data_IF_367238451851
#
_entry.id   IF_367238451851
#
_cell.length_a   1.000
_cell.length_b   1.000
_cell.length_c   1.000
_cell.angle_alpha   90.00
_cell.angle_beta   90.00
_cell.angle_gamma   90.00
#
_symmetry.space_group_name_H-M   'P 1'
#
loop_
_entity.id
_entity.type
_entity.pdbx_description
1 polymer ?
#
# COMPACT_ATOMS: atom_id res chain seq x y z
N UNK A 1 24.57 11.39 -32.81
CA UNK A 1 23.78 11.35 -31.52
C UNK A 1 22.86 11.89 -31.75
N UNK A 2 21.75 10.94 -32.07
CA UNK A 2 20.25 11.44 -32.39
C UNK A 2 19.48 11.49 -30.50
N UNK A 3 18.80 12.89 -30.91
CA UNK A 3 18.19 13.16 -29.55
C UNK A 3 16.80 12.31 -30.03
N UNK A 4 16.11 11.58 -29.07
CA UNK A 4 14.73 11.29 -29.35
C UNK A 4 13.75 12.84 -28.88
N UNK A 5 13.16 13.61 -30.55
CA UNK A 5 12.18 14.00 -30.07
C UNK A 5 11.17 14.10 -28.98
N UNK A 6 11.27 15.32 -28.46
CA UNK A 6 10.22 15.50 -27.15
C UNK A 6 8.65 14.54 -27.27
N UNK A 7 8.35 14.86 -28.80
CA UNK A 7 7.31 14.53 -29.24
C UNK A 7 7.20 13.05 -29.13
N UNK A 8 8.22 12.23 -29.17
CA UNK A 8 7.93 10.95 -29.22
C UNK A 8 8.28 10.16 -27.73
N UNK A 9 8.74 11.05 -27.20
CA UNK A 9 8.40 10.15 -25.55
C UNK A 9 6.78 10.66 -24.61
N UNK A 10 6.29 11.80 -25.34
CA UNK A 10 5.06 11.85 -24.78
C UNK A 10 4.16 10.71 -25.32
N UNK A 11 3.94 10.22 -26.37
CA UNK A 11 3.74 9.48 -27.44
C UNK A 11 3.36 7.93 -26.78
N UNK A 12 4.48 7.42 -26.09
CA UNK A 12 5.50 6.51 -25.62
C UNK A 12 4.83 6.44 -24.35
N UNK A 13 4.41 7.37 -23.42
CA UNK A 13 4.03 7.38 -22.12
C UNK A 13 2.18 7.00 -22.34
N UNK A 14 1.85 7.48 -23.53
CA UNK A 14 0.72 7.53 -23.55
C UNK A 14 -0.05 5.76 -24.31
N UNK A 15 0.83 5.11 -25.15
CA UNK A 15 1.47 4.28 -25.58
C UNK A 15 1.15 2.74 -24.33
N UNK A 16 1.90 3.51 -23.14
CA UNK A 16 1.99 2.16 -22.08
C UNK A 16 0.58 2.50 -21.20
N UNK A 17 0.76 3.65 -21.09
CA UNK A 17 -1.14 3.71 -20.07
C UNK A 17 -2.33 2.94 -20.77
N UNK A 18 -2.55 2.95 -22.49
CA UNK A 18 -3.65 2.81 -22.89
C UNK A 18 -3.55 1.13 -23.38
N UNK A 19 -2.12 0.60 -22.80
CA UNK A 19 -2.31 -0.91 -23.55
C UNK A 19 -2.75 -1.85 -22.45
N UNK A 20 -4.04 -2.21 -23.16
CA UNK A 20 -4.68 -2.83 -22.37
C UNK A 20 -4.16 -4.25 -21.24
N UNK A 21 -3.01 -4.99 -21.34
CA UNK A 21 -2.59 -4.76 -20.43
C UNK A 21 -1.97 -4.45 -19.04
N UNK A 22 -1.48 -3.21 -19.19
CA UNK A 22 -0.77 -2.42 -18.71
C UNK A 22 -1.81 -1.93 -17.19
N UNK A 23 -3.09 -1.52 -18.17
CA UNK A 23 -4.38 -1.35 -17.57
C UNK A 23 -4.81 -1.80 -16.63
N UNK A 24 -5.03 -3.56 -16.45
CA UNK A 24 -5.37 -4.69 -15.36
C UNK A 24 -4.81 -3.84 -14.38
N UNK A 25 -3.20 -3.94 -15.18
CA UNK A 25 -2.01 -3.67 -13.38
C UNK A 25 -2.45 -2.49 -12.86
N UNK A 26 -2.37 -1.40 -13.43
CA UNK A 26 -2.96 0.51 -13.19
C UNK A 26 -3.96 0.08 -11.79
N UNK A 27 -5.46 -0.64 -12.62
CA UNK A 27 -6.56 -0.68 -11.73
C UNK A 27 -5.92 -1.54 -10.89
N UNK A 28 -5.33 -2.65 -10.88
CA UNK A 28 -4.70 -3.35 -9.45
C UNK A 28 -4.36 -2.59 -8.98
N UNK A 29 -3.55 -2.14 -8.95
CA UNK A 29 -2.15 -1.09 -8.00
C UNK A 29 -2.93 0.11 -7.35
N UNK A 30 -3.99 0.64 -8.06
CA UNK A 30 -4.73 1.76 -7.69
C UNK A 30 -5.73 0.94 -6.61
N UNK A 31 -6.14 0.13 -6.46
CA UNK A 31 -7.59 -0.77 -5.88
C UNK A 31 -6.42 -1.08 -4.78
N UNK A 32 -5.07 -1.57 -4.61
CA UNK A 32 -4.71 -1.87 -3.35
C UNK A 32 -4.53 -0.77 -2.67
N UNK A 33 -4.66 0.24 -2.85
CA UNK A 33 -4.35 1.83 -2.07
C UNK A 33 -5.39 2.29 -1.20
N UNK A 34 -7.09 2.07 -1.98
CA UNK A 34 -8.72 2.04 -1.03
C UNK A 34 -8.44 1.65 0.24
N UNK A 35 -8.00 0.21 0.68
CA UNK A 35 -8.50 -0.37 2.63
C UNK A 35 -7.41 0.46 2.75
N UNK A 36 -5.86 0.77 2.67
CA UNK A 36 -5.10 1.78 3.37
C UNK A 36 -5.52 2.83 3.85
N UNK A 37 -5.86 3.69 2.72
CA UNK A 37 -5.42 4.97 2.70
C UNK A 37 -7.01 5.56 3.12
N UNK A 38 -8.22 5.01 3.35
CA UNK A 38 -9.33 5.16 3.70
C UNK A 38 -9.47 5.22 5.56
N UNK A 39 -8.49 4.35 5.77
CA UNK A 39 -8.49 4.44 7.33
C UNK A 39 -6.81 4.76 7.79
N UNK A 40 -5.85 5.28 6.98
CA UNK A 40 -4.63 5.69 7.52
C UNK A 40 -4.61 6.82 8.11
N UNK A 41 -5.20 7.81 7.26
CA UNK A 41 -5.22 9.07 7.48
C UNK A 41 -6.11 9.57 8.85
N UNK A 42 -7.73 8.61 9.30
CA UNK A 42 -8.36 8.76 10.05
C UNK A 42 -7.63 7.87 11.47
N UNK A 43 -6.45 7.31 11.63
CA UNK A 43 -6.46 6.20 12.58
C UNK A 43 -6.10 6.82 13.79
N UNK A 44 -5.26 8.17 13.58
CA UNK A 44 -4.82 9.29 15.23
C UNK A 44 -6.02 9.67 15.65
N UNK A 45 -7.21 10.36 14.77
CA UNK A 45 -8.44 10.98 15.03
C UNK A 45 -9.59 10.29 15.93
N UNK A 46 -9.65 8.94 15.19
CA UNK A 46 -10.12 7.68 15.59
C UNK A 46 -9.71 7.37 17.10
N UNK A 47 -8.49 6.93 17.50
CA UNK A 47 -8.17 6.57 18.20
C UNK A 47 -7.69 7.34 19.67
N UNK A 48 -7.63 8.70 19.06
CA UNK A 48 -8.02 9.94 20.18
C UNK A 48 -9.25 9.92 20.69
N UNK A 49 -10.41 10.37 19.55
CA UNK A 49 -11.69 10.50 20.07
C UNK A 49 -12.47 9.19 20.31
N UNK A 50 -12.79 8.23 19.87
CA UNK A 50 -13.37 7.21 20.19
C UNK A 50 -12.96 6.13 21.09
N UNK A 51 -11.10 5.85 20.87
CA UNK A 51 -10.79 5.05 21.98
C UNK A 51 -10.22 5.44 23.24
N UNK A 52 -10.11 7.03 23.43
CA UNK A 52 -9.36 7.44 24.11
C UNK A 52 -8.13 7.10 24.44
N UNK A 53 -7.23 7.18 23.35
CA UNK A 53 -5.96 6.84 23.43
C UNK A 53 -5.42 8.77 23.72
N UNK A 54 -4.26 8.50 24.41
CA UNK A 54 -3.94 10.63 24.65
C UNK A 54 -2.78 10.52 23.27
N UNK A 55 -2.93 12.18 23.05
CA UNK A 55 -1.89 12.31 21.73
C UNK A 55 -0.82 12.13 22.15
N UNK A 56 -0.16 12.03 22.95
CA UNK A 56 1.10 11.22 23.27
C UNK A 56 1.50 10.32 23.22
N UNK A 57 1.09 9.19 23.08
CA UNK A 57 0.66 7.83 22.53
C UNK A 57 0.85 7.78 21.66
N UNK A 58 -0.14 7.91 20.29
CA UNK A 58 -0.10 8.33 18.87
C UNK A 58 1.48 8.39 18.31
N UNK A 59 2.76 8.96 18.57
CA UNK A 59 3.76 9.09 18.21
C UNK A 59 4.25 7.26 18.16
N UNK A 60 4.18 6.87 19.60
CA UNK A 60 4.20 5.61 19.47
C UNK A 60 3.79 4.55 18.79
N UNK A 61 2.52 4.60 18.56
CA UNK A 61 2.04 3.64 17.90
C UNK A 61 2.59 3.68 15.99
N UNK A 62 2.49 5.27 15.96
CA UNK A 62 2.96 5.01 14.27
C UNK A 62 4.80 4.33 14.30
N UNK A 63 5.39 4.98 15.55
CA UNK A 63 6.56 4.50 15.65
C UNK A 63 6.83 3.02 15.76
N UNK A 64 5.88 1.96 16.41
CA UNK A 64 6.03 0.75 16.32
C UNK A 64 5.54 -0.05 15.22
N UNK A 65 4.46 0.94 14.72
CA UNK A 65 4.10 0.37 13.05
C UNK A 65 5.24 0.46 12.27
N UNK A 66 6.26 1.43 12.26
CA UNK A 66 7.04 1.79 11.39
C UNK A 66 8.24 0.63 11.31
N UNK A 67 8.77 0.69 12.40
CA UNK A 67 9.95 -0.57 12.91
C UNK A 67 9.43 -1.47 12.66
N UNK A 68 8.44 -1.98 13.06
CA UNK A 68 7.63 -3.54 13.22
C UNK A 68 7.68 -3.70 11.34
N UNK A 69 7.23 -2.71 10.67
CA UNK A 69 6.85 -3.03 9.15
C UNK A 69 8.23 -2.77 8.26
N UNK A 70 9.31 -1.93 8.87
CA UNK A 70 10.64 -2.19 8.49
C UNK A 70 11.42 -3.90 8.58
N UNK A 71 10.88 -4.25 9.97
CA UNK A 71 11.89 -5.39 10.22
C UNK A 71 11.09 -6.43 9.60
N UNK A 72 10.05 -6.46 9.12
CA UNK A 72 8.41 -7.16 8.56
C UNK A 72 8.71 -7.24 7.30
N UNK A 73 9.24 -6.10 6.38
CA UNK A 73 9.33 -6.46 4.96
C UNK A 73 10.10 -7.26 4.68
N UNK A 74 11.63 -7.52 5.46
CA UNK A 74 12.58 -7.95 4.84
C UNK A 74 11.81 -9.86 4.18
N UNK A 75 11.86 -10.05 5.85
CA UNK A 75 10.84 -11.24 5.44
C UNK A 75 10.01 -11.86 4.79
N UNK A 76 8.56 -11.17 4.98
CA UNK A 76 7.72 -10.47 3.41
C UNK A 76 7.77 -11.18 2.35
N UNK A 77 9.28 -10.31 1.47
CA UNK A 77 10.34 -10.35 0.99
C UNK A 77 10.52 -11.96 0.15
N UNK A 78 11.44 -12.04 1.41
CA UNK A 78 11.60 -13.90 1.23
C UNK A 78 11.25 -14.87 1.16
N UNK A 79 9.71 -14.81 1.61
CA UNK A 79 8.38 -15.37 1.54
C UNK A 79 7.78 -15.36 0.42
N UNK A 80 7.87 -14.08 -0.19
CA UNK A 80 7.22 -13.55 -1.51
C UNK A 80 7.80 -14.55 -3.02
N UNK A 81 9.55 -14.19 -2.24
CA UNK A 81 10.43 -15.17 -3.69
C UNK A 81 10.21 -16.94 -3.01
N UNK A 82 9.93 -17.51 -2.10
CA UNK A 82 10.42 -18.76 -1.68
C UNK A 82 8.62 -19.39 -2.40
N UNK A 83 7.80 -18.68 -1.77
CA UNK A 83 6.55 -19.66 -1.67
C UNK A 83 5.38 -18.53 -3.00
N UNK A 84 6.37 -17.92 -3.59
CA UNK A 84 5.27 -17.33 -4.81
C UNK A 84 5.28 -16.17 -4.56
N UNK A 85 4.92 -14.98 -5.31
CA UNK A 85 4.42 -13.76 -4.95
C UNK A 85 2.64 -13.40 -5.08
N UNK A 86 2.29 -14.24 -5.83
CA UNK A 86 0.77 -14.10 -6.06
C UNK A 86 0.08 -14.97 -4.43
N UNK A 87 0.77 -15.86 -4.15
CA UNK A 87 -0.21 -16.60 -3.11
C UNK A 87 0.60 -15.76 -1.54
N UNK A 88 1.67 -15.26 -1.65
CA UNK A 88 1.78 -14.21 -0.20
C UNK A 88 0.99 -12.96 -0.50
N UNK A 89 0.48 -12.60 -1.72
CA UNK A 89 -0.04 -11.27 -1.90
C UNK A 89 -1.33 -11.29 -1.35
N UNK A 90 -2.24 -12.84 -2.04
CA UNK A 90 -3.53 -12.99 -1.48
C UNK A 90 -3.42 -13.25 0.42
N UNK A 91 -2.40 -14.09 0.32
CA UNK A 91 -2.35 -14.50 2.24
C UNK A 91 -2.73 -13.12 2.77
N UNK A 92 -1.84 -12.25 2.52
CA UNK A 92 -1.27 -10.60 3.05
C UNK A 92 -2.78 -10.19 2.77
N UNK A 93 -3.30 -9.87 1.78
CA UNK A 93 -4.35 -9.32 1.37
C UNK A 93 -5.80 -9.57 2.32
N UNK A 94 -6.08 -11.26 2.88
CA UNK A 94 -6.73 -11.27 2.95
C UNK A 94 -6.87 -11.23 4.83
N UNK A 95 -5.25 -11.88 5.17
CA UNK A 95 -5.29 -11.26 6.49
C UNK A 95 -5.17 -9.87 6.95
N UNK A 96 -5.17 -8.80 6.50
CA UNK A 96 -4.81 -7.56 6.44
C UNK A 96 -6.21 -7.21 6.59
N UNK A 97 -7.29 -7.57 6.28
CA UNK A 97 -8.93 -7.62 6.80
C UNK A 97 -9.35 -7.78 8.53
N UNK A 98 -8.58 -7.96 9.09
CA UNK A 98 -8.35 -8.46 10.40
C UNK A 98 -8.15 -7.24 11.23
N UNK A 99 -6.93 -6.88 11.20
CA UNK A 99 -6.88 -6.19 11.91
C UNK A 99 -7.18 -4.54 11.51
N UNK A 100 -7.90 -4.22 9.73
CA UNK A 100 -8.14 -3.13 9.33
C UNK A 100 -9.70 -3.30 10.33
N UNK A 101 -10.57 -4.52 10.59
CA UNK A 101 -12.14 -4.45 10.80
C UNK A 101 -12.34 -3.99 12.47
N UNK A 102 -11.33 -4.78 13.03
CA UNK A 102 -10.82 -4.36 14.73
C UNK A 102 -10.55 -2.92 14.63
N UNK A 103 -9.43 -2.11 13.71
CA UNK A 103 -9.23 -0.87 14.05
C UNK A 103 -10.76 0.20 14.36
N UNK A 104 -11.10 0.14 13.24
CA UNK A 104 -13.12 0.20 12.82
C UNK A 104 -13.66 0.13 13.71
N UNK A 105 -13.72 -1.14 14.52
CA UNK A 105 -14.73 -1.37 15.28
C UNK A 105 -14.03 -1.53 16.95
N UNK A 106 -12.76 -0.18 17.02
CA UNK A 106 -12.54 -0.44 18.69
C UNK A 106 -13.03 0.01 19.61
N UNK A 107 -13.58 -0.35 20.50
CA UNK A 107 -13.72 0.69 21.27
C UNK A 107 -13.13 0.94 22.42
N UNK A 108 -13.15 1.73 23.82
CA UNK A 108 -12.10 2.15 24.96
C UNK A 108 -11.40 0.86 25.28
N UNK A 109 -10.08 0.85 25.07
CA UNK A 109 -9.39 -0.13 25.22
C UNK A 109 -8.08 0.04 25.82
N UNK A 110 -6.99 -0.78 26.67
CA UNK A 110 -5.78 -0.55 27.41
C UNK A 110 -5.04 -0.05 25.63
N UNK A 111 -4.34 0.85 25.95
CA UNK A 111 -3.15 0.94 25.02
C UNK A 111 -2.12 -0.38 24.39
N UNK A 112 -1.66 -1.12 24.96
CA UNK A 112 -1.23 -2.03 24.37
C UNK A 112 -1.81 -3.02 23.28
N UNK A 113 -3.12 -3.28 23.64
CA UNK A 113 -4.36 -3.92 22.19
C UNK A 113 -3.77 -2.89 21.31
N UNK A 114 -4.28 -1.46 21.66
CA UNK A 114 -4.09 -0.43 19.91
C UNK A 114 -2.84 -0.79 19.42
N UNK A 115 -1.69 -0.68 20.47
CA UNK A 115 -0.43 -0.94 19.57
C UNK A 115 -0.30 -2.21 18.96
N UNK A 116 -0.99 -3.37 19.53
CA UNK A 116 -0.50 -4.50 19.10
C UNK A 116 -1.67 -4.73 17.46
N UNK A 117 -2.85 -4.16 17.72
CA UNK A 117 -3.49 -4.48 16.78
C UNK A 117 -2.84 -3.09 15.33
N UNK A 118 -2.59 -2.02 15.62
CA UNK A 118 -1.87 -1.44 14.55
C UNK A 118 -0.73 -1.61 14.45
N UNK A 119 0.23 -2.12 14.79
CA UNK A 119 1.52 -2.54 14.72
C UNK A 119 0.91 -3.62 13.99
N UNK A 120 0.23 -4.53 13.42
CA UNK A 120 -0.37 -5.92 12.74
C UNK A 120 -1.03 -4.77 11.51
N UNK A 121 -1.90 -4.19 11.63
CA UNK A 121 -1.99 -3.26 10.53
C UNK A 121 -1.10 -3.19 9.80
N UNK A 122 -0.43 -2.55 10.39
CA UNK A 122 0.84 -1.45 9.10
C UNK A 122 1.79 -2.62 8.80
N UNK A 123 2.03 -3.64 9.80
CA UNK A 123 2.67 -4.94 8.96
C UNK A 123 2.34 -5.04 7.77
N UNK A 124 0.86 -5.76 7.72
CA UNK A 124 -0.27 -6.50 6.66
C UNK A 124 -0.45 -5.16 5.59
N UNK A 125 -0.79 -3.88 6.20
CA UNK A 125 -0.95 -3.32 4.46
C UNK A 125 -0.23 -2.83 4.20
N UNK A 126 1.32 -2.51 4.44
CA UNK A 126 2.72 -2.16 4.05
C UNK A 126 3.26 -3.33 3.07
N UNK A 127 3.21 -4.94 3.62
CA UNK A 127 3.99 -6.06 3.63
C UNK A 127 3.20 -6.66 2.24
N UNK A 128 1.53 -6.31 1.65
CA UNK A 128 0.84 -6.76 0.79
C UNK A 128 1.41 -5.97 -0.67
N UNK A 129 2.11 -4.78 -0.04
CA UNK A 129 2.76 -3.89 -1.59
C UNK A 129 3.84 -4.95 -2.15
N UNK A 130 4.99 -5.15 -1.36
CA UNK A 130 6.35 -6.17 -1.85
C UNK A 130 5.69 -6.90 -2.72
N UNK A 131 5.20 -7.79 -2.85
CA UNK A 131 4.92 -8.90 -3.62
C UNK A 131 3.74 -7.98 -4.85
N UNK A 132 2.90 -6.97 -4.17
CA UNK A 132 2.08 -6.54 -5.35
C UNK A 132 3.27 -5.59 -6.23
N UNK A 133 4.15 -5.03 -5.84
CA UNK A 133 4.97 -4.46 -6.77
C UNK A 133 5.73 -5.03 -7.55
N UNK A 134 6.37 -6.35 -7.19
CA UNK A 134 7.10 -7.67 -7.35
C UNK A 134 6.30 -8.14 -8.77
N UNK A 135 5.49 -8.13 -8.65
CA UNK A 135 4.08 -8.88 -9.58
C UNK A 135 3.96 -7.53 -10.57
N UNK A 136 4.12 -6.32 -10.09
CA UNK A 136 3.39 -5.34 -11.55
C UNK A 136 4.77 -4.99 -11.64
N UNK A 137 6.05 -5.10 -11.81
CA UNK A 137 7.50 -4.98 -12.44
C UNK A 137 7.36 -6.45 -13.19
N UNK A 138 7.09 -7.25 -12.96
CA UNK A 138 7.38 -8.25 -14.13
C UNK A 138 6.60 -8.73 -15.53
N UNK A 139 5.41 -7.63 -15.45
CA UNK A 139 4.55 -7.49 -16.42
C UNK A 139 4.85 -6.82 -17.28
N UNK A 140 6.35 -6.53 -17.58
CA UNK A 140 6.74 -5.38 -18.44
C UNK A 140 8.15 -5.83 -19.12
N UNK A 141 8.30 -5.31 -19.91
CA UNK A 141 9.86 -5.68 -20.18
C UNK A 141 10.71 -4.86 -19.82
N UNK A 142 12.18 -5.24 -19.45
CA UNK A 142 13.31 -4.04 -18.85
C UNK A 142 13.12 -2.80 -19.21
N UNK A 143 13.27 -2.91 -20.60
CA UNK A 143 13.35 -1.39 -21.36
C UNK A 143 12.40 -0.60 -20.67
N UNK A 144 10.92 -0.66 -20.41
CA UNK A 144 10.12 0.50 -20.07
C UNK A 144 9.69 0.39 -18.75
N UNK A 145 10.47 -0.77 -17.93
CA UNK A 145 9.98 -0.87 -16.56
C UNK A 145 10.45 0.38 -15.81
N UNK A 146 11.27 1.33 -15.89
CA UNK A 146 11.29 2.48 -14.84
C UNK A 146 9.51 3.52 -15.02
N UNK A 147 9.32 3.81 -16.65
CA UNK A 147 8.37 4.37 -16.92
C UNK A 147 6.93 3.77 -16.43
N UNK A 148 6.88 2.43 -16.61
CA UNK A 148 5.83 1.86 -16.10
C UNK A 148 5.75 1.96 -14.50
N UNK A 149 6.85 1.65 -13.92
CA UNK A 149 6.72 2.02 -12.13
C UNK A 149 6.64 3.45 -11.82
N UNK A 150 7.07 4.23 -12.86
CA UNK A 150 6.45 5.24 -12.20
C UNK A 150 5.11 6.26 -12.66
N UNK A 151 4.40 5.14 -13.70
CA UNK A 151 3.40 5.68 -13.94
C UNK A 151 2.05 5.02 -12.75
N UNK A 152 2.59 3.81 -12.27
CA UNK A 152 2.25 2.87 -10.77
C UNK A 152 2.24 3.95 -10.03
N UNK A 153 3.05 4.64 -9.78
CA UNK A 153 3.14 5.44 -8.87
C UNK A 153 2.41 6.43 -8.59
N UNK A 154 2.71 7.24 -9.68
CA UNK A 154 1.34 8.62 -10.01
C UNK A 154 0.13 7.38 -9.56
N UNK A 155 -0.45 6.75 -10.28
CA UNK A 155 -2.31 5.93 -10.12
C UNK A 155 -2.25 5.57 -8.73
N UNK A 156 -0.82 4.81 -7.91
CA UNK A 156 -0.81 4.65 -6.52
C UNK A 156 -1.49 6.10 -5.63
N UNK A 157 -0.65 7.00 -6.15
CA UNK A 157 -1.15 8.38 -5.27
C UNK A 157 -2.20 8.90 -5.76
N UNK A 158 -2.62 9.09 -6.80
CA UNK A 158 -4.31 9.48 -7.26
C UNK A 158 -5.34 8.56 -6.51
N UNK A 159 -4.79 7.28 -6.28
CA UNK A 159 -6.22 6.32 -5.70
C UNK A 159 -5.81 6.63 -4.17
N UNK A 160 -4.85 6.87 -3.56
CA UNK A 160 -4.64 7.31 -2.26
C UNK A 160 -5.28 8.44 -1.94
N UNK A 161 -5.15 9.52 -2.25
CA UNK A 161 -5.98 11.03 -2.23
C UNK A 161 -7.34 10.56 -2.51
N UNK A 162 -8.04 9.98 -3.58
CA UNK A 162 -9.50 9.98 -3.83
C UNK A 162 -10.05 9.06 -2.56
N UNK A 163 -9.20 7.83 -2.12
CA UNK A 163 -9.28 7.28 -0.89
C UNK A 163 -9.91 8.10 0.33
N UNK A 164 -8.86 8.52 0.61
CA UNK A 164 -8.75 9.57 1.53
C UNK A 164 -9.95 10.24 1.60
N UNK A 165 -10.12 11.41 0.87
CA UNK A 165 -11.72 12.32 0.21
C UNK A 165 -12.73 11.12 0.45
N UNK A 166 -12.82 10.01 0.20
CA UNK A 166 -14.21 9.53 0.20
C UNK A 166 -14.38 9.05 1.38
N UNK A 167 -13.39 8.58 1.83
CA UNK A 167 -13.62 7.93 3.35
C UNK A 167 -13.73 9.32 4.80
N UNK A 168 -13.45 10.54 4.18
CA UNK A 168 -13.77 11.54 5.31
C UNK A 168 -14.66 12.49 4.79
#
# INVERSE_FOLDING_TARGET
LHHPQEGSRFFFFFEILIAHHHLRAFVFMGLIMIPGFSVIPYIALYLTSNVGIANSHISLIYLCGGVATLLSSRFIGHMADQYGKVKIFRVLAIVSLIPLIVTTNLEPVPLWVVLINSTAFFILISGRMIPAMAIASQLVEPKIRGTFMSLVGSIQMLASGIASVLAG
#
